data_IF_561495620398
#
_entry.id   IF_561495620398
#
_cell.length_a   1.000
_cell.length_b   1.000
_cell.length_c   1.000
_cell.angle_alpha   90.00
_cell.angle_beta   90.00
_cell.angle_gamma   90.00
#
_symmetry.space_group_name_H-M   'P 1'
#
loop_
_entity.id
_entity.type
_entity.pdbx_description
1 polymer ?
#
# COMPACT_ATOMS: atom_id res chain seq x y z
N UNK A 1 -18.83 -10.36 21.27
CA UNK A 1 -20.27 -10.44 20.29
C UNK A 1 -20.96 -12.34 20.55
N UNK A 2 -19.75 -13.21 21.17
CA UNK A 2 -20.39 -14.34 21.17
C UNK A 2 -21.41 -14.27 22.76
N UNK A 3 -20.89 -13.65 23.79
CA UNK A 3 -21.62 -13.39 25.01
C UNK A 3 -22.76 -12.91 24.96
N UNK A 4 -22.99 -11.75 23.83
CA UNK A 4 -23.95 -10.44 23.56
C UNK A 4 -25.21 -11.63 22.98
N UNK A 5 -24.78 -12.58 21.73
CA UNK A 5 -25.36 -13.00 21.38
C UNK A 5 -26.07 -14.52 22.23
N UNK A 6 -26.42 -14.54 22.84
CA UNK A 6 -26.45 -15.68 23.97
C UNK A 6 -25.82 -17.18 23.56
N UNK A 7 -24.57 -16.98 22.93
CA UNK A 7 -24.04 -18.50 22.44
C UNK A 7 -23.20 -19.06 23.82
N UNK A 8 -23.94 -20.56 24.08
CA UNK A 8 -22.67 -20.81 25.47
C UNK A 8 -21.47 -21.15 25.39
N UNK A 9 -21.10 -20.55 26.03
CA UNK A 9 -19.55 -20.82 25.88
C UNK A 9 -18.87 -22.46 26.13
N UNK A 10 -18.54 -22.88 25.22
CA UNK A 10 -18.38 -24.25 24.60
C UNK A 10 -16.53 -24.32 25.19
N UNK A 11 -16.01 -25.19 25.60
CA UNK A 11 -14.95 -25.44 25.62
C UNK A 11 -13.66 -25.62 25.05
N UNK A 12 -14.01 -25.47 23.57
CA UNK A 12 -12.84 -25.57 22.48
C UNK A 12 -12.78 -24.02 22.20
N UNK A 13 -13.51 -22.88 22.71
CA UNK A 13 -13.20 -21.72 22.14
C UNK A 13 -12.31 -21.03 23.01
N UNK A 14 -11.44 -20.61 23.22
CA UNK A 14 -10.13 -19.89 23.83
C UNK A 14 -11.21 -18.17 24.25
N UNK A 15 -11.19 -18.11 25.38
CA UNK A 15 -11.74 -17.21 26.52
C UNK A 15 -11.63 -15.96 25.66
N UNK A 16 -10.58 -15.30 25.35
CA UNK A 16 -10.17 -14.15 24.66
C UNK A 16 -11.33 -13.84 23.09
N UNK A 17 -11.25 -14.79 22.14
CA UNK A 17 -12.25 -14.96 21.11
C UNK A 17 -14.00 -15.22 21.93
N UNK A 18 -13.97 -15.22 22.62
CA UNK A 18 -15.34 -15.30 22.72
C UNK A 18 -15.58 -13.96 23.36
N UNK A 19 -15.04 -12.95 24.25
CA UNK A 19 -15.16 -12.07 24.79
C UNK A 19 -14.97 -10.93 24.11
N UNK A 20 -14.27 -11.14 22.53
CA UNK A 20 -13.98 -10.24 21.61
C UNK A 20 -15.95 -9.05 21.52
N UNK A 21 -14.84 -7.75 21.48
CA UNK A 21 -15.90 -6.71 21.16
C UNK A 21 -16.13 -6.92 19.14
N UNK A 22 -17.52 -6.38 19.21
CA UNK A 22 -17.96 -6.24 17.66
C UNK A 22 -17.24 -6.01 16.68
N UNK A 23 -16.28 -4.88 16.91
CA UNK A 23 -15.39 -3.93 16.28
C UNK A 23 -13.72 -5.02 15.65
N UNK A 24 -13.44 -5.76 16.95
CA UNK A 24 -12.53 -6.48 16.86
C UNK A 24 -12.70 -7.84 15.82
N UNK A 25 -14.27 -8.19 16.09
CA UNK A 25 -14.34 -9.50 14.71
C UNK A 25 -14.98 -8.91 13.67
N UNK A 26 -15.38 -7.61 13.28
CA UNK A 26 -15.15 -6.87 12.29
C UNK A 26 -13.75 -6.69 11.84
N UNK A 27 -12.88 -6.48 12.50
CA UNK A 27 -11.14 -6.57 11.73
C UNK A 27 -11.11 -8.20 11.21
N UNK A 28 -11.21 -8.96 12.32
CA UNK A 28 -10.68 -10.22 11.87
C UNK A 28 -11.22 -11.09 10.94
N UNK A 29 -12.71 -10.79 10.48
CA UNK A 29 -14.06 -11.36 9.50
C UNK A 29 -13.04 -10.81 8.16
N UNK A 30 -12.85 -9.73 8.33
CA UNK A 30 -11.71 -8.41 7.26
C UNK A 30 -10.55 -9.08 6.93
N UNK A 31 -10.33 -9.35 8.07
CA UNK A 31 -8.91 -9.80 7.52
C UNK A 31 -8.61 -11.43 6.78
N UNK A 32 -9.34 -12.39 7.88
CA UNK A 32 -10.13 -13.52 6.54
C UNK A 32 -10.07 -13.28 5.49
N UNK A 33 -11.27 -12.85 4.77
CA UNK A 33 -12.15 -12.51 3.39
C UNK A 33 -10.51 -11.64 2.62
N UNK A 34 -9.95 -10.56 3.60
CA UNK A 34 -9.19 -10.11 2.27
C UNK A 34 -7.96 -11.01 2.42
N UNK A 35 -7.56 -12.38 2.83
CA UNK A 35 -6.39 -13.25 3.30
C UNK A 35 -7.03 -14.31 1.83
N UNK A 36 -7.58 -14.53 1.61
CA UNK A 36 -8.64 -15.74 1.00
C UNK A 36 -8.60 -15.04 -0.40
N UNK A 37 -9.30 -13.55 -0.53
CA UNK A 37 -8.94 -12.48 -1.76
C UNK A 37 -7.81 -12.93 -2.20
N UNK A 38 -6.44 -11.84 -1.38
CA UNK A 38 -5.22 -12.47 -2.12
C UNK A 38 -5.29 -13.57 -2.61
N UNK A 39 -4.72 -15.21 -1.79
CA UNK A 39 -4.16 -16.35 -2.16
C UNK A 39 -5.20 -16.76 -3.71
N UNK A 40 -6.52 -16.46 -3.72
CA UNK A 40 -7.17 -17.05 -4.98
C UNK A 40 -6.95 -16.10 -6.33
N UNK A 41 -6.59 -14.30 -5.66
CA UNK A 41 -6.37 -13.64 -6.61
C UNK A 41 -4.89 -14.63 -7.47
N UNK A 42 -3.78 -14.75 -6.67
CA UNK A 42 -2.35 -14.84 -6.72
C UNK A 42 -2.43 -16.61 -7.70
N UNK A 43 -3.36 -17.38 -7.35
CA UNK A 43 -3.30 -18.75 -7.52
C UNK A 43 -3.30 -18.79 -8.80
N UNK A 44 -4.91 -17.78 -8.93
CA UNK A 44 -5.96 -17.59 -10.43
C UNK A 44 -4.36 -16.89 -11.58
N UNK A 45 -3.58 -16.20 -11.25
CA UNK A 45 -2.65 -15.38 -11.70
C UNK A 45 -1.77 -16.50 -12.54
N UNK A 46 -1.40 -17.73 -11.54
CA UNK A 46 -0.14 -18.39 -11.95
C UNK A 46 -1.24 -19.69 -12.46
N UNK A 47 -2.28 -19.70 -12.20
CA UNK A 47 -2.53 -20.74 -13.34
C UNK A 47 -3.19 -20.38 -14.58
N UNK A 48 -3.46 -19.10 -15.11
CA UNK A 48 -3.21 -18.50 -16.58
C UNK A 48 -1.90 -17.96 -16.69
N UNK A 49 -1.00 -18.03 -16.03
CA UNK A 49 0.35 -17.91 -16.81
C UNK A 49 1.21 -19.19 -16.97
N UNK A 50 0.80 -20.58 -16.18
CA UNK A 50 0.82 -21.44 -16.82
C UNK A 50 0.63 -22.47 -17.83
N UNK A 51 -0.74 -21.75 -18.01
CA UNK A 51 -1.48 -21.94 -19.35
C UNK A 51 -0.89 -21.53 -20.54
N UNK A 52 -0.33 -20.20 -20.58
CA UNK A 52 0.47 -19.35 -21.31
C UNK A 52 1.61 -20.05 -21.68
N UNK A 53 2.16 -21.24 -21.07
CA UNK A 53 3.68 -21.10 -20.76
C UNK A 53 4.87 -19.92 -20.40
N UNK A 54 4.45 -19.35 -19.70
CA UNK A 54 4.97 -17.88 -19.31
C UNK A 54 5.78 -18.30 -18.34
N UNK A 55 6.30 -17.35 -17.55
CA UNK A 55 7.87 -17.49 -16.67
C UNK A 55 6.44 -17.20 -15.13
N UNK A 56 6.80 -18.03 -14.34
CA UNK A 56 5.75 -18.04 -13.19
C UNK A 56 6.26 -17.20 -11.66
N UNK A 57 7.85 -17.18 -12.31
CA UNK A 57 8.35 -16.14 -11.10
C UNK A 57 8.41 -14.34 -11.18
N UNK A 58 8.11 -14.07 -12.28
CA UNK A 58 8.21 -12.57 -12.60
C UNK A 58 7.21 -11.83 -11.54
N UNK A 59 5.54 -12.31 -11.64
CA UNK A 59 4.60 -11.61 -10.73
C UNK A 59 5.00 -12.22 -9.37
N UNK A 60 5.47 -13.06 -8.91
CA UNK A 60 5.42 -12.99 -7.66
C UNK A 60 6.46 -12.17 -7.07
N UNK A 61 7.70 -11.96 -7.77
CA UNK A 61 8.70 -10.31 -7.38
C UNK A 61 7.79 -9.32 -7.40
N UNK A 62 6.45 -9.12 -8.09
CA UNK A 62 5.63 -7.93 -7.63
C UNK A 62 5.41 -8.07 -6.45
N UNK A 63 5.03 -8.85 -6.11
CA UNK A 63 4.20 -9.13 -4.44
C UNK A 63 5.40 -8.53 -3.35
N UNK A 64 6.79 -8.67 -3.18
CA UNK A 64 7.71 -8.48 -2.44
C UNK A 64 7.97 -7.15 -1.96
N UNK A 65 7.57 -6.41 -2.61
CA UNK A 65 7.17 -4.85 -1.96
C UNK A 65 6.09 -4.66 -1.50
N UNK A 66 5.14 -5.31 -1.19
CA UNK A 66 3.94 -4.77 -1.05
C UNK A 66 4.13 -6.12 0.81
N UNK A 67 4.69 -6.96 0.53
CA UNK A 67 4.91 -7.71 2.12
C UNK A 67 5.87 -7.38 2.81
N UNK A 68 6.86 -6.56 2.34
CA UNK A 68 7.65 -5.65 2.85
C UNK A 68 7.79 -4.93 3.54
N UNK A 69 6.73 -3.78 3.07
CA UNK A 69 6.33 -2.39 3.41
C UNK A 69 5.68 -2.71 4.68
N UNK A 70 3.97 -4.15 4.36
CA UNK A 70 3.35 -4.50 5.58
C UNK A 70 3.61 -5.22 6.65
N UNK A 71 5.30 -5.44 6.47
CA UNK A 71 5.92 -6.41 7.58
C UNK A 71 6.63 -5.11 8.43
N UNK A 72 7.23 -4.11 7.49
CA UNK A 72 7.99 -2.85 8.13
C UNK A 72 7.24 -2.14 8.95
N UNK A 73 5.78 -1.49 8.50
CA UNK A 73 5.01 -0.94 9.04
C UNK A 73 4.27 -1.49 10.53
N UNK A 74 4.14 -2.79 11.13
CA UNK A 74 3.69 -2.84 12.79
C UNK A 74 5.17 -3.38 12.95
N UNK A 75 5.82 -4.06 12.25
CA UNK A 75 7.50 -3.71 12.91
C UNK A 75 7.84 -2.72 13.74
N UNK A 76 7.94 -1.46 12.84
CA UNK A 76 8.15 0.13 13.60
C UNK A 76 7.22 0.16 14.72
N UNK A 77 6.09 0.28 14.24
CA UNK A 77 4.98 0.89 15.68
C UNK A 77 5.21 -0.28 16.79
N UNK A 78 5.44 -1.51 16.70
CA UNK A 78 5.97 -2.46 17.87
C UNK A 78 7.19 -2.03 18.45
N UNK A 79 8.21 -2.15 17.99
CA UNK A 79 9.15 -1.28 18.15
C UNK A 79 9.30 0.06 18.97
N UNK A 80 8.15 0.96 18.51
CA UNK A 80 7.93 2.36 18.66
C UNK A 80 6.47 2.54 19.50
N UNK A 81 6.29 2.55 20.86
CA UNK A 81 4.97 2.26 21.07
C UNK A 81 4.65 4.19 21.28
N UNK A 82 5.79 4.96 21.59
CA UNK A 82 5.29 6.20 21.35
C UNK A 82 4.70 7.20 20.28
N UNK A 83 4.79 6.50 19.04
CA UNK A 83 4.46 6.80 18.24
C UNK A 83 2.78 6.08 17.76
N UNK A 84 2.61 4.93 18.35
CA UNK A 84 0.94 4.23 18.23
C UNK A 84 0.21 5.22 19.14
N UNK A 85 0.86 5.38 20.71
CA UNK A 85 0.08 6.31 21.66
C UNK A 85 -0.31 7.72 21.33
N UNK A 86 0.60 8.00 20.59
CA UNK A 86 0.75 9.74 21.03
C UNK A 86 0.84 10.51 19.43
N UNK A 87 1.06 9.56 18.33
CA UNK A 87 1.38 10.45 17.14
C UNK A 87 0.99 9.51 15.44
N UNK A 88 0.10 8.88 15.95
CA UNK A 88 -0.63 7.71 15.13
C UNK A 88 -1.04 8.50 13.81
N UNK A 89 -1.79 9.35 13.95
CA UNK A 89 -2.39 10.49 13.07
C UNK A 89 -1.46 10.51 11.59
N UNK A 90 0.15 10.83 12.23
CA UNK A 90 0.66 11.70 10.69
C UNK A 90 1.25 10.35 10.42
N UNK A 91 1.30 9.16 11.20
CA UNK A 91 2.21 8.10 10.89
C UNK A 91 1.34 7.34 9.93
N UNK A 92 -0.32 7.00 9.89
CA UNK A 92 -0.96 6.34 9.03
C UNK A 92 -1.46 7.55 8.37
N UNK A 93 -0.89 8.72 8.05
CA UNK A 93 -1.24 9.58 6.78
C UNK A 93 0.28 9.01 5.59
N UNK A 94 1.11 9.20 6.38
CA UNK A 94 2.29 8.66 5.80
C UNK A 94 2.43 7.53 5.27
N UNK A 95 1.70 6.19 6.02
CA UNK A 95 1.12 4.95 5.25
C UNK A 95 0.92 5.19 3.80
N UNK A 96 -0.39 5.60 4.23
CA UNK A 96 -1.16 6.25 3.33
C UNK A 96 -0.51 6.40 1.87
N UNK A 97 0.33 7.49 2.07
CA UNK A 97 1.00 8.22 0.95
C UNK A 97 2.14 7.13 0.43
N UNK A 98 2.34 5.93 0.80
CA UNK A 98 3.67 4.77 0.61
C UNK A 98 2.52 3.65 -0.28
N UNK A 99 1.41 3.37 0.38
CA UNK A 99 0.34 2.66 -0.46
C UNK A 99 -0.24 3.57 -1.90
N UNK A 100 -0.56 4.80 -1.54
CA UNK A 100 -1.32 5.13 -2.88
C UNK A 100 -0.01 5.51 -3.94
N UNK A 101 1.24 5.90 -3.38
CA UNK A 101 2.27 5.52 -4.17
C UNK A 101 2.03 4.86 -4.87
N UNK A 102 2.51 3.50 -4.43
CA UNK A 102 3.00 2.39 -5.00
C UNK A 102 1.45 1.87 -6.07
N UNK A 103 0.23 1.86 -5.71
CA UNK A 103 -0.96 1.46 -6.58
C UNK A 103 -0.90 3.07 -7.67
N UNK A 104 -0.75 3.80 -7.31
CA UNK A 104 -0.54 5.14 -8.60
C UNK A 104 0.71 4.29 -9.35
N UNK A 105 1.73 3.98 -8.99
CA UNK A 105 2.82 3.62 -10.03
C UNK A 105 2.50 1.97 -11.10
N UNK A 106 1.41 1.31 -10.49
CA UNK A 106 1.08 -0.15 -11.14
C UNK A 106 -0.27 0.72 -11.56
N UNK A 107 -1.05 1.82 -11.53
CA UNK A 107 -1.94 1.56 -12.69
C UNK A 107 -1.11 2.90 -13.85
N UNK A 108 -0.13 3.33 -13.61
CA UNK A 108 0.56 4.37 -14.86
C UNK A 108 1.12 3.39 -15.80
N UNK A 109 1.75 2.21 -14.95
CA UNK A 109 2.22 1.25 -16.00
C UNK A 109 1.33 0.17 -16.60
N UNK A 110 0.21 -0.23 -15.96
CA UNK A 110 -0.65 -0.89 -16.23
C UNK A 110 -1.54 0.17 -17.64
N UNK A 111 -1.81 1.37 -17.84
CA UNK A 111 -2.42 1.82 -18.39
C UNK A 111 -1.73 2.60 -19.73
N UNK A 112 -0.60 2.73 -19.49
CA UNK A 112 0.84 2.96 -20.53
C UNK A 112 1.10 1.71 -21.39
N UNK A 113 0.77 0.61 -20.92
CA UNK A 113 1.70 -0.69 -21.14
C UNK A 113 2.74 -0.33 -21.05
N UNK A 114 3.73 -0.07 -20.00
CA UNK A 114 5.11 0.19 -19.74
C UNK A 114 5.86 -0.98 -19.61
N UNK A 115 6.96 -0.95 -19.97
CA UNK A 115 7.34 -2.31 -20.63
C UNK A 115 7.61 -3.35 -19.16
N UNK A 116 8.27 -2.23 -18.46
CA UNK A 116 8.75 -2.37 -17.16
C UNK A 116 7.95 -2.99 -15.86
N UNK A 117 7.26 -3.32 -15.18
CA UNK A 117 6.95 -3.27 -14.22
C UNK A 117 7.25 -2.70 -12.58
N UNK A 118 6.89 -1.66 -11.77
CA UNK A 118 7.04 -1.12 -10.83
C UNK A 118 7.83 -1.65 -9.43
N UNK A 119 8.77 -2.23 -9.29
CA UNK A 119 9.16 -3.48 -8.34
C UNK A 119 9.69 -2.42 -6.96
N UNK A 120 10.07 -1.23 -7.04
CA UNK A 120 10.26 -0.21 -6.17
C UNK A 120 9.57 1.08 -5.60
N UNK A 121 9.29 1.09 -4.28
CA UNK A 121 9.00 2.16 -3.45
C UNK A 121 9.39 3.19 -3.04
N UNK A 122 10.18 4.44 -3.37
CA UNK A 122 11.08 5.26 -2.69
C UNK A 122 10.79 5.75 -1.21
N UNK A 123 9.52 5.71 -1.42
CA UNK A 123 8.42 6.07 0.19
C UNK A 123 9.17 5.03 1.20
N UNK A 124 8.94 3.51 0.81
CA UNK A 124 9.19 2.54 2.09
C UNK A 124 10.54 2.74 2.21
N UNK A 125 11.53 3.08 1.59
CA UNK A 125 13.19 3.63 2.36
C UNK A 125 13.12 3.73 3.65
N UNK A 126 12.49 5.21 3.94
CA UNK A 126 12.61 5.97 5.04
C UNK A 126 11.94 5.13 6.52
N UNK A 127 11.03 4.37 6.35
CA UNK A 127 10.08 2.91 7.21
C UNK A 127 11.24 1.81 7.48
N UNK A 128 11.98 1.92 6.13
CA UNK A 128 12.75 0.41 6.23
C UNK A 128 14.06 0.83 7.31
N UNK A 129 14.98 2.58 7.26
CA UNK A 129 15.67 2.78 7.88
C UNK A 129 14.82 3.11 9.57
N UNK A 130 14.31 3.57 9.92
CA UNK A 130 13.58 3.19 10.76
C UNK A 130 13.41 2.25 11.70
N UNK A 131 13.19 1.32 10.92
CA UNK A 131 13.00 -0.21 11.55
C UNK A 131 14.49 -0.64 11.78
N UNK A 132 15.18 -0.33 11.06
CA UNK A 132 16.23 -0.95 11.29
C UNK A 132 17.48 -0.11 11.94
N UNK A 133 17.10 1.00 12.30
CA UNK A 133 17.60 1.78 13.49
C UNK A 133 16.99 1.81 15.18
N UNK A 134 15.97 1.66 15.32
CA UNK A 134 14.84 0.76 16.28
C UNK A 134 15.37 -0.48 16.57
N UNK A 135 15.40 -1.17 15.71
CA UNK A 135 16.30 -2.68 15.92
C UNK A 135 17.42 -2.56 16.49
N UNK A 136 18.27 -2.00 16.44
CA UNK A 136 20.00 -2.02 16.20
C UNK A 136 19.79 -1.92 18.24
N UNK A 137 19.07 -1.12 18.95
CA UNK A 137 19.13 -1.63 19.93
C UNK A 137 18.56 -2.52 20.65
N UNK A 138 17.59 -3.15 20.27
CA UNK A 138 17.30 -4.48 20.66
C UNK A 138 17.48 -5.25 20.50
N UNK A 139 18.68 -5.64 19.89
CA UNK A 139 19.60 -6.42 19.49
C UNK A 139 20.94 -6.60 19.84
N UNK A 140 21.44 -5.25 20.67
CA UNK A 140 22.60 -4.69 21.25
C UNK A 140 23.54 -4.94 20.29
N UNK A 141 23.08 -4.12 18.91
CA UNK A 141 24.15 -4.32 17.98
C UNK A 141 24.99 -2.96 17.80
N UNK A 142 23.93 -2.20 17.80
CA UNK A 142 24.24 -0.38 17.69
C UNK A 142 23.42 0.57 18.52
N UNK A 143 23.84 1.32 18.92
CA UNK A 143 23.00 2.89 19.69
C UNK A 143 22.10 3.38 19.02
N UNK A 144 20.51 3.53 18.85
CA UNK A 144 19.73 4.30 17.87
C UNK A 144 19.77 5.53 17.92
N UNK A 145 20.97 5.90 16.46
CA UNK A 145 20.38 7.40 16.16
C UNK A 145 19.74 8.27 16.24
N UNK A 146 18.26 8.08 16.21
CA UNK A 146 17.36 8.27 16.43
C UNK A 146 16.99 8.67 17.66
N UNK A 147 17.66 8.10 19.06
CA UNK A 147 17.51 8.05 20.40
C UNK A 147 15.87 7.90 20.41
N UNK A 148 15.64 8.40 21.87
CA UNK A 148 14.03 8.04 22.29
C UNK A 148 12.96 9.44 22.58
N UNK A 149 12.34 9.51 22.00
CA UNK A 149 11.31 10.42 22.00
C UNK A 149 11.07 11.55 20.95
N UNK A 150 10.97 12.68 21.60
CA UNK A 150 11.52 13.97 20.35
C UNK A 150 11.98 13.81 19.32
N UNK A 151 13.19 12.85 18.82
CA UNK A 151 13.67 13.12 17.29
C UNK A 151 12.65 12.00 16.83
N UNK A 152 12.39 10.82 17.38
CA UNK A 152 11.09 10.20 16.73
C UNK A 152 10.12 10.99 16.22
N UNK A 153 9.63 11.75 16.94
CA UNK A 153 8.57 12.17 16.63
C UNK A 153 8.80 13.21 15.24
N UNK A 154 10.27 14.06 15.52
CA UNK A 154 10.25 14.76 14.51
C UNK A 154 10.68 14.03 13.09
N UNK A 155 11.28 13.16 13.42
CA UNK A 155 11.20 11.89 12.25
C UNK A 155 9.84 11.50 10.98
N UNK A 156 8.77 11.36 12.21
CA UNK A 156 7.66 10.99 11.74
C UNK A 156 7.35 11.82 10.87
N UNK A 157 7.04 13.43 11.48
CA UNK A 157 6.68 14.41 10.55
C UNK A 157 7.74 14.93 9.09
N UNK A 158 8.83 14.51 9.76
CA UNK A 158 9.39 14.77 8.63
C UNK A 158 9.74 13.58 7.33
N UNK A 159 9.55 12.32 7.46
CA UNK A 159 8.76 11.50 6.66
C UNK A 159 7.24 11.38 5.34
N UNK A 160 6.84 12.38 6.78
CA UNK A 160 5.10 12.33 6.05
C UNK A 160 5.27 13.71 5.25
N UNK A 161 5.80 14.67 5.40
CA UNK A 161 6.12 15.65 4.79
C UNK A 161 7.00 15.61 3.70
N UNK A 162 7.93 14.50 3.85
CA UNK A 162 9.09 13.91 2.39
C UNK A 162 7.88 13.37 1.28
N UNK A 163 6.62 12.43 2.03
CA UNK A 163 6.17 11.42 1.13
C UNK A 163 4.83 12.48 0.90
N UNK A 164 4.73 13.44 1.48
CA UNK A 164 3.83 14.34 0.60
C UNK A 164 4.11 15.03 -0.46
N UNK A 165 5.54 15.39 -0.36
CA UNK A 165 6.24 16.43 -1.87
C UNK A 165 6.75 14.90 -2.65
N UNK A 166 6.35 13.95 -2.28
CA UNK A 166 7.22 13.22 -3.54
C UNK A 166 6.20 12.46 -4.36
N UNK A 167 5.02 12.45 -3.50
CA UNK A 167 3.79 11.85 -3.71
C UNK A 167 2.81 13.01 -4.85
N UNK A 168 3.18 14.49 -4.46
CA UNK A 168 2.47 15.81 -4.92
C UNK A 168 3.15 15.93 -6.42
N UNK A 169 4.61 15.59 -6.51
CA UNK A 169 5.34 15.99 -7.65
C UNK A 169 4.76 14.34 -8.63
N UNK A 170 4.43 12.94 -7.65
CA UNK A 170 3.99 12.06 -8.29
C UNK A 170 2.83 12.40 -9.18
N UNK A 171 1.68 13.27 -8.68
CA UNK A 171 0.57 13.32 -8.91
C UNK A 171 0.55 13.71 -10.53
N UNK A 172 1.45 15.02 -10.37
CA UNK A 172 1.46 15.80 -11.36
C UNK A 172 2.16 15.18 -12.83
N UNK A 173 3.10 14.08 -12.56
CA UNK A 173 3.63 12.73 -13.67
C UNK A 173 2.44 11.88 -14.02
N UNK A 174 1.97 11.41 -13.05
CA UNK A 174 0.69 10.66 -13.43
C UNK A 174 -0.06 11.16 -14.42
N UNK A 175 -0.54 12.46 -13.98
CA UNK A 175 -1.66 13.43 -15.09
C UNK A 175 -1.01 13.48 -16.23
N UNK A 176 0.12 13.84 -16.45
CA UNK A 176 1.00 14.49 -17.52
C UNK A 176 1.05 12.82 -18.45
N UNK A 177 1.20 11.96 -17.72
CA UNK A 177 1.78 10.54 -18.34
C UNK A 177 0.83 9.76 -19.01
N UNK A 178 -0.49 10.22 -18.09
CA UNK A 178 -1.73 9.50 -18.92
C UNK A 178 -2.39 10.16 -19.90
N UNK A 179 -2.53 11.51 -19.63
CA UNK A 179 -3.28 12.32 -20.42
C UNK A 179 -2.46 12.78 -22.32
N UNK A 180 -1.04 12.21 -21.96
CA UNK A 180 -0.33 12.34 -23.15
C UNK A 180 -0.07 10.56 -24.08
N UNK A 181 -0.37 9.54 -23.33
CA UNK A 181 -0.57 8.70 -23.39
C UNK A 181 -2.07 8.46 -24.19
N UNK A 182 -3.22 8.45 -23.63
CA UNK A 182 -4.22 8.27 -24.43
C UNK A 182 -4.48 9.48 -25.19
N UNK A 183 -3.82 10.38 -25.52
CA UNK A 183 -4.29 11.63 -26.33
C UNK A 183 -5.15 12.45 -25.82
N UNK A 184 -5.57 12.88 -24.33
CA UNK A 184 -6.72 13.84 -24.21
C UNK A 184 -5.57 14.73 -23.32
N UNK A 185 -7.23 15.70 -23.01
CA UNK A 185 -6.46 16.67 -21.86
C UNK A 185 -7.57 16.12 -20.61
N UNK A 186 -6.90 16.43 -19.52
CA UNK A 186 -7.61 16.36 -18.19
C UNK A 186 -8.92 16.79 -18.07
N UNK A 187 -8.91 18.25 -18.64
CA UNK A 187 -10.02 19.05 -18.13
C UNK A 187 -11.36 19.50 -19.91
N UNK A 188 -9.88 19.17 -20.94
CA UNK A 188 -10.53 19.63 -21.91
C UNK A 188 -10.76 18.32 -23.19
N UNK A 189 -11.49 18.24 -24.45
CA UNK A 189 -11.61 17.49 -25.43
C UNK A 189 -10.84 17.50 -26.39
N UNK A 190 -9.46 16.84 -26.34
CA UNK A 190 -8.36 17.77 -27.40
C UNK A 190 -8.77 17.34 -29.25
N UNK A 191 -9.47 16.63 -29.53
CA UNK A 191 -9.89 16.49 -30.56
C UNK A 191 -11.27 16.59 -30.70
N UNK A 192 -12.14 17.87 -30.62
CA UNK A 192 -13.75 18.31 -31.00
C UNK A 192 -14.09 17.37 -31.96
N UNK A 193 -15.13 16.81 -32.35
CA UNK A 193 -15.71 16.28 -33.53
C UNK A 193 -16.27 17.21 -34.46
N UNK A 194 -15.65 17.72 -35.55
CA UNK A 194 -15.99 18.60 -36.72
C UNK A 194 -16.89 17.79 -37.77
N UNK A 195 -18.59 17.89 -37.51
CA UNK A 195 -18.88 17.39 -38.42
C UNK A 195 -19.36 17.86 -39.84
N UNK A 196 -18.90 18.65 -40.32
CA UNK A 196 -18.70 19.69 -41.53
C UNK A 196 -17.71 19.27 -42.27
N UNK A 197 -16.87 18.80 -41.72
CA UNK A 197 -15.55 18.41 -41.74
C UNK A 197 -15.83 17.07 -42.73
N UNK A 198 -16.27 15.79 -41.89
CA UNK A 198 -16.68 14.65 -41.78
C UNK A 198 -17.97 14.55 -43.32
N UNK A 199 -18.85 15.80 -43.53
CA UNK A 199 -19.54 15.74 -44.60
C UNK A 199 -19.08 16.04 -45.77
N UNK A 200 -17.96 16.58 -45.80
CA UNK A 200 -17.03 16.88 -46.65
C UNK A 200 -16.06 15.95 -47.67
N UNK A 201 -15.86 15.63 -46.78
CA UNK A 201 -14.80 13.77 -46.96
C UNK A 201 -15.78 12.83 -47.36
N UNK A 202 -16.66 12.96 -46.90
CA UNK A 202 -17.70 11.60 -47.82
C UNK A 202 -18.19 11.69 -49.30
N UNK A 203 -17.55 12.91 -49.14
CA UNK A 203 -18.72 13.50 -50.44
C UNK A 203 -17.55 13.14 -52.02
#
# INVERSE_FOLDING_TARGET
MLPTLGVAKYSFIPEYLYQLPFNEWFMVYGGIVLFFNTLESTLHVLEVRRQRSESTDKPLYGLLPFFVTWIFIPAYLYLQPIILHYHLIPFVFYVGLINAYSVGQIIVAHLTKSPKFPYQNVLTLPVALAVLDSAGPMLDLWPSVLGDGTYQIAFVFLCTGFALGVYGSFVHDIITTICDYLDIWCLTIKHPYDFEAEKKKAK
#
